data_IF_257405400669
#
_entry.id   IF_257405400669
#
_cell.length_a   1.000
_cell.length_b   1.000
_cell.length_c   1.000
_cell.angle_alpha   90.00
_cell.angle_beta   90.00
_cell.angle_gamma   90.00
#
_symmetry.space_group_name_H-M   'P 1'
#
loop_
_entity.id
_entity.type
_entity.pdbx_description
1 polymer ?
#
# COMPACT_ATOMS: atom_id res chain seq x y z
N UNK A 1 16.86 5.91 1.29
CA UNK A 1 15.60 5.12 0.94
C UNK A 1 14.34 5.83 0.50
N UNK A 2 13.19 5.27 0.07
CA UNK A 2 11.99 5.94 -0.68
C UNK A 2 10.91 5.06 0.06
N UNK A 3 9.45 5.66 0.08
CA UNK A 3 8.38 4.85 0.39
C UNK A 3 7.64 5.69 -0.51
N UNK A 4 6.83 5.08 -1.39
CA UNK A 4 5.63 5.09 -2.20
C UNK A 4 4.42 5.13 -1.55
N UNK A 5 3.56 6.08 -1.37
CA UNK A 5 2.13 5.71 -0.56
C UNK A 5 1.28 6.22 -1.36
N UNK A 6 0.27 4.88 -1.86
CA UNK A 6 -1.11 4.81 -2.99
C UNK A 6 -2.53 5.85 -2.52
N UNK A 7 -2.61 6.64 -3.01
CA UNK A 7 -3.89 7.24 -2.31
C UNK A 7 -5.18 6.45 -3.45
N UNK A 8 -5.71 5.78 -3.12
CA UNK A 8 -6.91 4.83 -3.75
C UNK A 8 -8.10 5.28 -3.56
N UNK A 9 -8.32 6.86 -2.90
CA UNK A 9 -9.36 7.92 -2.80
C UNK A 9 -9.80 8.61 -3.64
N UNK A 10 -10.81 8.55 -4.07
CA UNK A 10 -11.30 9.26 -5.75
C UNK A 10 -11.16 10.40 -5.34
N UNK A 11 -11.01 11.38 -4.17
CA UNK A 11 -11.02 12.63 -3.90
C UNK A 11 -9.43 13.06 -3.67
N UNK A 12 -8.51 13.51 -4.50
CA UNK A 12 -7.05 13.55 -4.45
C UNK A 12 -6.62 14.07 -3.01
N UNK A 13 -7.38 14.83 -2.34
CA UNK A 13 -6.99 15.88 -1.21
C UNK A 13 -8.04 15.52 -0.24
N UNK A 14 -9.04 13.90 0.16
CA UNK A 14 -9.66 13.67 0.62
C UNK A 14 -8.98 12.90 1.85
N UNK A 15 -9.65 12.72 2.60
CA UNK A 15 -9.51 11.84 4.07
C UNK A 15 -8.39 11.17 4.04
N UNK A 16 -7.94 10.31 2.99
CA UNK A 16 -7.29 9.20 2.90
C UNK A 16 -5.87 9.75 3.10
N UNK A 17 -5.96 11.05 1.84
CA UNK A 17 -4.89 12.05 1.47
C UNK A 17 -4.34 12.71 3.12
N UNK A 18 -4.93 13.16 4.04
CA UNK A 18 -4.83 13.86 5.11
C UNK A 18 -3.80 12.78 5.70
N UNK A 19 -4.15 11.55 6.03
CA UNK A 19 -3.88 10.50 6.54
C UNK A 19 -2.14 10.35 5.67
N UNK A 20 -2.12 10.18 4.60
CA UNK A 20 -1.22 9.56 4.03
C UNK A 20 -0.17 10.55 3.83
N UNK A 21 -0.67 12.58 4.06
CA UNK A 21 0.32 13.08 4.36
C UNK A 21 0.68 12.95 6.07
N UNK A 22 0.11 12.93 6.91
CA UNK A 22 0.44 12.57 8.12
C UNK A 22 2.00 11.89 7.96
N UNK A 23 1.28 10.71 7.81
CA UNK A 23 2.80 9.57 7.74
C UNK A 23 4.15 9.90 6.78
N UNK A 24 3.85 10.66 5.67
CA UNK A 24 4.88 11.15 5.10
C UNK A 24 5.66 11.78 5.89
N UNK A 25 4.83 13.32 6.52
CA UNK A 25 5.99 14.10 6.99
C UNK A 25 6.53 13.45 7.91
N UNK A 26 6.55 12.32 8.81
CA UNK A 26 7.50 11.78 9.37
C UNK A 26 8.67 10.78 9.00
N UNK A 27 8.04 10.03 7.72
CA UNK A 27 9.07 9.57 7.17
C UNK A 27 10.14 10.80 6.56
N UNK A 28 9.52 11.71 5.74
CA UNK A 28 10.79 12.85 5.39
C UNK A 28 11.41 13.22 6.66
N UNK A 29 10.95 13.15 8.00
CA UNK A 29 11.67 13.99 9.23
C UNK A 29 12.82 12.79 9.39
N UNK A 30 12.61 11.20 9.21
CA UNK A 30 13.71 10.31 9.19
C UNK A 30 14.47 10.40 8.07
N UNK A 31 14.47 11.35 7.22
CA UNK A 31 15.27 11.74 5.81
C UNK A 31 15.17 10.32 4.87
N UNK A 32 13.73 9.76 4.49
CA UNK A 32 13.18 9.06 3.95
C UNK A 32 12.34 9.90 3.12
N UNK A 33 12.84 9.40 1.23
CA UNK A 33 12.15 9.98 0.32
C UNK A 33 10.42 9.68 0.42
N UNK A 34 9.76 10.52 0.08
CA UNK A 34 8.30 9.82 0.07
C UNK A 34 7.42 10.82 -1.24
N UNK A 35 6.59 9.86 -1.62
CA UNK A 35 6.12 10.43 -3.14
C UNK A 35 4.37 9.19 -2.65
N UNK A 36 3.46 10.42 -2.86
CA UNK A 36 2.07 10.10 -2.92
C UNK A 36 1.50 10.28 -4.20
N UNK A 37 1.07 8.89 -4.71
CA UNK A 37 0.96 8.11 -6.13
C UNK A 37 -0.66 8.52 -5.71
N UNK A 38 -1.81 9.38 -6.72
CA UNK A 38 -3.03 9.10 -6.33
C UNK A 38 -3.67 8.26 -7.59
N UNK A 39 -4.46 7.51 -7.57
CA UNK A 39 -4.89 6.18 -8.74
C UNK A 39 -5.59 7.07 -9.56
N UNK A 40 -6.09 8.15 -9.40
CA UNK A 40 -7.48 9.12 -9.99
C UNK A 40 -8.39 8.47 -9.46
N UNK A 41 -9.67 9.48 -9.80
CA UNK A 41 -10.99 9.55 -9.84
C UNK A 41 -11.95 8.91 -10.67
N UNK A 42 -11.53 8.10 -11.82
CA UNK A 42 -11.92 7.23 -12.97
C UNK A 42 -11.79 5.80 -12.49
N UNK A 43 -12.55 5.06 -12.62
CA UNK A 43 -12.85 3.67 -12.06
C UNK A 43 -11.81 3.05 -12.55
N UNK A 44 -11.09 1.95 -11.39
CA UNK A 44 -10.01 1.13 -11.64
C UNK A 44 -10.76 -0.21 -11.68
N UNK A 45 -10.82 -0.72 -12.61
CA UNK A 45 -11.44 -2.24 -12.86
C UNK A 45 -10.51 -3.20 -12.31
N UNK A 46 -10.67 -4.17 -11.56
CA UNK A 46 -9.76 -5.68 -11.39
C UNK A 46 -9.48 -6.02 -12.54
N UNK A 47 -8.70 -7.14 -12.13
CA UNK A 47 -7.54 -7.82 -13.19
C UNK A 47 -8.74 -8.75 -13.75
N UNK A 48 -8.71 -8.78 -15.31
CA UNK A 48 -9.45 -9.93 -15.86
C UNK A 48 -8.50 -11.30 -16.28
N UNK A 49 -7.68 -11.73 -16.15
CA UNK A 49 -7.04 -12.92 -16.11
C UNK A 49 -6.47 -13.10 -17.84
N UNK A 50 -6.76 -11.86 -18.52
CA UNK A 50 -5.94 -11.97 -19.90
C UNK A 50 -4.35 -12.25 -20.25
N UNK A 51 -3.51 -12.66 -18.95
CA UNK A 51 -2.09 -12.93 -19.38
C UNK A 51 -1.44 -11.81 -19.87
N UNK A 52 -1.92 -10.78 -20.87
CA UNK A 52 -1.41 -9.58 -21.14
C UNK A 52 0.32 -9.07 -20.59
N UNK A 53 0.11 -9.06 -19.79
CA UNK A 53 1.28 -8.50 -18.90
C UNK A 53 2.63 -9.58 -18.82
N UNK A 54 2.55 -10.76 -18.89
CA UNK A 54 3.67 -11.40 -19.17
C UNK A 54 4.52 -11.46 -20.29
N UNK A 55 3.89 -11.01 -21.72
CA UNK A 55 4.83 -10.45 -22.31
C UNK A 55 5.13 -8.84 -22.41
N UNK A 56 4.40 -8.44 -21.94
CA UNK A 56 4.38 -6.34 -22.15
C UNK A 56 5.63 -6.00 -20.69
N UNK A 57 5.55 -6.62 -19.71
CA UNK A 57 5.99 -6.40 -18.74
C UNK A 57 4.98 -5.55 -17.69
N UNK A 58 4.22 -5.04 -18.00
CA UNK A 58 2.91 -4.03 -17.78
C UNK A 58 1.83 -4.62 -18.09
N UNK A 59 0.62 -4.02 -16.73
CA UNK A 59 -0.79 -4.44 -17.32
C UNK A 59 -0.74 -3.56 -18.68
N UNK A 60 -1.56 -4.23 -19.47
CA UNK A 60 -1.97 -3.96 -21.18
C UNK A 60 -3.18 -2.97 -20.87
N UNK A 61 -3.73 -2.88 -19.90
CA UNK A 61 -4.98 -2.10 -19.52
C UNK A 61 -4.48 -0.80 -19.26
N UNK A 62 -3.33 -0.40 -18.94
CA UNK A 62 -2.68 0.94 -18.98
C UNK A 62 -3.50 1.84 -17.66
N UNK A 63 -3.40 3.27 -17.52
CA UNK A 63 -3.89 3.83 -16.62
C UNK A 63 -2.18 3.66 -15.62
N UNK A 64 -3.73 3.93 -13.78
CA UNK A 64 -2.70 3.87 -13.08
C UNK A 64 -1.96 3.05 -12.60
N UNK A 65 -1.99 1.76 -13.12
CA UNK A 65 -1.52 0.65 -12.43
C UNK A 65 0.01 0.23 -13.26
N UNK A 66 -0.44 0.70 -14.91
CA UNK A 66 0.99 1.16 -15.64
C UNK A 66 1.60 2.12 -15.16
N UNK A 67 1.35 3.49 -14.69
CA UNK A 67 1.83 4.20 -14.55
C UNK A 67 2.70 4.36 -12.96
N UNK A 68 2.23 3.55 -12.18
CA UNK A 68 3.06 3.48 -10.78
C UNK A 68 4.31 2.49 -10.71
N UNK A 69 3.96 1.54 -11.98
CA UNK A 69 5.07 1.00 -11.77
C UNK A 69 6.27 1.00 -11.73
N UNK A 70 7.08 1.92 -12.30
CA UNK A 70 8.48 2.25 -12.66
C UNK A 70 8.86 3.27 -10.75
N UNK A 71 7.59 3.98 -9.83
CA UNK A 71 7.69 4.05 -8.82
C UNK A 71 7.75 3.03 -7.67
N UNK A 72 6.70 1.82 -8.02
CA UNK A 72 6.70 0.80 -7.49
C UNK A 72 8.30 0.03 -7.42
N UNK A 73 8.77 -0.04 -8.37
CA UNK A 73 9.61 -1.03 -8.61
C UNK A 73 11.45 0.23 -8.07
N UNK A 74 11.36 1.12 -8.23
CA UNK A 74 12.37 2.52 -7.48
C UNK A 74 11.90 2.56 -5.65
N UNK A 75 11.09 2.17 -5.50
CA UNK A 75 10.13 1.70 -4.18
C UNK A 75 11.15 1.14 -2.64
N UNK A 76 11.65 1.39 -1.59
CA UNK A 76 12.09 0.60 -0.65
C UNK A 76 10.85 0.00 0.27
N UNK A 77 9.70 0.65 0.44
CA UNK A 77 8.64 0.26 0.97
C UNK A 77 7.13 1.33 0.20
N UNK A 78 6.61 0.62 0.34
CA UNK A 78 5.03 1.17 -0.19
C UNK A 78 3.67 0.79 1.14
N UNK A 79 3.22 2.24 0.72
CA UNK A 79 1.06 2.28 1.43
C UNK A 79 0.65 2.30 1.00
N UNK A 80 -0.41 1.52 1.06
CA UNK A 80 -1.58 1.54 0.15
C UNK A 80 -2.65 2.45 0.85
N UNK A 81 -3.23 3.39 1.04
CA UNK A 81 -4.02 4.23 1.57
C UNK A 81 -5.80 4.14 0.67
N UNK A 82 -6.52 3.89 0.96
CA UNK A 82 -8.08 3.85 0.71
C UNK A 82 -8.89 4.22 1.46
N UNK A 83 -10.47 4.80 1.40
CA UNK A 83 -11.64 5.16 1.78
C UNK A 83 -12.30 3.63 2.37
N UNK A 84 -13.38 3.97 3.20
CA UNK A 84 -14.49 2.99 2.94
C UNK A 84 -15.24 3.32 2.60
N UNK A 85 -15.64 1.50 1.67
CA UNK A 85 -17.02 2.15 0.87
C UNK A 85 -17.79 0.54 1.03
N UNK A 86 -18.77 0.77 1.55
CA UNK A 86 -19.84 -0.10 1.98
C UNK A 86 -19.19 -1.25 2.83
N UNK A 87 -18.27 -1.13 3.82
CA UNK A 87 -17.29 -1.85 4.70
C UNK A 87 -16.65 -2.50 4.34
N UNK A 88 -15.86 -1.94 3.22
CA UNK A 88 -14.62 -2.82 2.88
C UNK A 88 -13.85 -0.95 1.97
N UNK A 89 -12.54 -1.67 1.61
CA UNK A 89 -11.97 -0.70 0.69
C UNK A 89 -12.50 -0.24 -0.52
N UNK A 90 -12.15 0.67 -1.24
CA UNK A 90 -12.94 1.24 -2.48
C UNK A 90 -12.63 0.45 -3.57
N UNK A 91 -13.50 -0.06 -4.73
CA UNK A 91 -13.17 -1.08 -5.47
C UNK A 91 -12.10 -0.61 -5.90
N UNK A 92 -11.77 0.72 -6.79
CA UNK A 92 -11.28 1.00 -7.48
C UNK A 92 -9.62 0.96 -6.85
N UNK A 93 -9.19 1.08 -5.70
CA UNK A 93 -8.09 0.34 -5.06
C UNK A 93 -8.15 -0.96 -4.85
N UNK A 94 -8.57 -2.16 -4.44
CA UNK A 94 -9.02 -3.12 -4.53
C UNK A 94 -8.46 -4.05 -6.24
N UNK A 95 -9.18 -3.49 -7.05
CA UNK A 95 -8.98 -3.26 -8.69
C UNK A 95 -7.40 -2.43 -9.12
N UNK A 96 -7.18 -2.02 -8.78
CA UNK A 96 -5.56 -1.69 -8.78
C UNK A 96 -4.89 -2.71 -7.78
N UNK A 97 -4.61 -2.93 -6.83
CA UNK A 97 -4.04 -3.63 -6.12
C UNK A 97 -4.01 -4.69 -7.06
N UNK A 98 -4.88 -5.81 -7.37
CA UNK A 98 -4.90 -6.91 -7.88
C UNK A 98 -4.63 -6.80 -9.62
N UNK A 99 -4.49 -6.21 -10.07
CA UNK A 99 -3.94 -5.66 -11.45
C UNK A 99 -2.12 -5.05 -10.97
N UNK A 100 -1.79 -4.66 -10.15
CA UNK A 100 -0.74 -4.55 -9.51
C UNK A 100 0.05 -6.08 -9.38
N UNK A 101 -0.17 -6.45 -8.66
CA UNK A 101 -0.28 -8.16 -8.30
C UNK A 101 0.36 -9.12 -8.87
N UNK A 102 -0.66 -9.08 -10.13
CA UNK A 102 -0.50 -9.56 -11.41
C UNK A 102 0.91 -9.56 -12.48
N UNK A 103 0.97 -8.03 -12.44
CA UNK A 103 1.74 -7.31 -13.12
C UNK A 103 2.58 -6.55 -12.93
N UNK A 104 3.05 -6.52 -11.61
CA UNK A 104 4.54 -5.76 -10.94
C UNK A 104 5.17 -6.43 -9.85
N UNK A 105 4.17 -7.66 -9.46
CA UNK A 105 4.40 -8.74 -7.81
C UNK A 105 5.88 -8.80 -7.71
N UNK A 106 6.55 -9.20 -8.96
CA UNK A 106 8.11 -9.26 -8.85
C UNK A 106 8.76 -8.55 -8.11
N UNK A 107 8.29 -6.92 -8.18
CA UNK A 107 9.09 -5.80 -7.50
C UNK A 107 8.00 -5.78 -5.75
N UNK A 108 7.40 -6.14 -5.35
CA UNK A 108 6.42 -6.24 -4.27
C UNK A 108 7.46 -6.88 -3.37
N UNK A 109 8.02 -8.03 -3.65
CA UNK A 109 8.74 -9.13 -2.40
C UNK A 109 9.70 -8.74 -1.39
N UNK A 110 9.24 -8.66 -0.44
CA UNK A 110 9.90 -8.16 1.36
C UNK A 110 10.63 -6.83 0.97
N UNK A 111 9.73 -6.15 0.71
CA UNK A 111 9.41 -4.83 0.58
C UNK A 111 8.48 -4.59 2.15
N UNK A 112 8.63 -3.52 3.03
CA UNK A 112 7.62 -3.63 3.94
C UNK A 112 7.00 -2.90 3.42
N UNK A 113 5.09 -3.35 3.65
CA UNK A 113 4.29 -2.32 3.37
C UNK A 113 3.52 -2.35 4.34
N UNK A 114 2.49 -1.15 4.57
CA UNK A 114 1.31 -0.77 5.47
C UNK A 114 0.13 -0.55 4.70
N UNK A 115 -0.90 -0.55 5.35
CA UNK A 115 -2.07 -0.43 4.76
C UNK A 115 -3.05 1.10 5.87
N UNK A 116 -3.73 1.55 4.99
CA UNK A 116 -4.22 3.22 5.67
C UNK A 116 -5.55 2.88 5.72
N UNK A 117 -6.70 3.25 6.26
CA UNK A 117 -7.88 3.61 5.77
C UNK A 117 -8.31 4.78 6.58
N UNK A 118 -9.75 5.46 5.79
CA UNK A 118 -10.26 6.41 6.15
C UNK A 118 -11.66 6.56 6.33
N UNK A 119 -12.52 6.65 6.92
CA UNK A 119 -13.75 6.25 6.75
C UNK A 119 -14.24 7.54 7.99
N UNK A 120 -15.65 8.16 7.79
CA UNK A 120 -17.30 8.67 8.08
C UNK A 120 -17.00 7.98 9.50
N UNK A 121 -17.24 6.79 9.91
CA UNK A 121 -17.60 5.95 10.85
C UNK A 121 -16.88 4.45 10.72
N UNK A 122 -17.77 3.24 10.29
CA UNK A 122 -17.42 1.96 10.48
C UNK A 122 -16.95 1.13 9.34
N UNK A 123 -16.46 -0.14 9.54
CA UNK A 123 -15.83 -0.95 7.94
C UNK A 123 -14.53 -0.29 7.74
N UNK A 124 -13.76 0.11 8.77
CA UNK A 124 -12.66 0.22 8.75
C UNK A 124 -11.52 -0.85 8.62
N UNK A 125 -11.66 -2.04 9.77
CA UNK A 125 -11.36 -3.17 10.13
C UNK A 125 -11.15 -4.17 8.78
N UNK A 126 -12.49 -3.99 8.07
CA UNK A 126 -12.56 -4.89 6.92
C UNK A 126 -11.93 -4.54 5.73
N UNK A 127 -11.93 -3.21 5.87
CA UNK A 127 -11.08 -2.28 4.67
C UNK A 127 -9.69 -2.70 4.60
N UNK A 128 -9.21 -2.59 6.29
CA UNK A 128 -7.64 -3.00 6.31
C UNK A 128 -7.55 -4.27 5.88
N UNK A 129 -7.87 -5.41 6.11
CA UNK A 129 -8.26 -6.78 6.09
C UNK A 129 -8.27 -7.43 4.94
N UNK A 130 -9.03 -6.15 3.57
CA UNK A 130 -9.23 -6.48 2.15
C UNK A 130 -7.89 -6.32 1.39
N UNK A 131 -7.64 -5.00 1.91
CA UNK A 131 -5.73 -4.04 1.51
C UNK A 131 -4.39 -5.25 1.72
N UNK A 132 -4.67 -5.79 3.40
CA UNK A 132 -3.39 -6.40 3.46
C UNK A 132 -3.20 -8.18 2.62
N UNK A 133 -4.49 -8.73 2.18
CA UNK A 133 -4.33 -9.55 1.32
C UNK A 133 -2.86 -9.45 0.17
N UNK A 134 -2.57 -8.37 -0.42
CA UNK A 134 -1.88 -8.50 -1.40
C UNK A 134 -0.45 -8.40 -0.80
N UNK A 135 -0.15 -7.78 0.09
CA UNK A 135 1.19 -7.68 0.73
C UNK A 135 1.52 -8.97 1.66
N UNK A 136 0.19 -9.32 2.24
CA UNK A 136 1.12 -10.89 3.02
C UNK A 136 0.96 -11.82 1.77
N UNK A 137 0.97 -11.97 0.71
CA UNK A 137 1.07 -13.07 -0.56
C UNK A 137 2.08 -12.51 -1.40
N UNK A 138 2.97 -11.28 -1.46
CA UNK A 138 3.79 -11.19 -2.02
C UNK A 138 5.12 -11.18 -0.62
N UNK A 139 4.87 -11.88 0.51
CA UNK A 139 5.53 -11.74 1.32
C UNK A 139 6.50 -10.57 1.99
N UNK A 140 5.46 -9.47 1.84
CA UNK A 140 5.65 -8.23 2.35
C UNK A 140 5.54 -7.87 3.64
N UNK A 141 6.58 -7.50 4.31
CA UNK A 141 6.50 -7.49 5.85
C UNK A 141 5.23 -6.53 6.04
N UNK A 142 4.55 -6.38 7.22
CA UNK A 142 3.11 -5.67 7.27
C UNK A 142 3.32 -4.92 8.16
N UNK A 143 3.62 -3.52 8.94
CA UNK A 143 3.88 -2.85 9.46
C UNK A 143 2.88 -2.44 10.01
N UNK A 144 2.82 -2.65 11.23
CA UNK A 144 1.82 -2.23 12.32
C UNK A 144 1.93 -1.23 13.24
N UNK A 145 0.97 -0.19 13.63
CA UNK A 145 1.19 1.21 14.22
C UNK A 145 0.56 0.57 16.11
N UNK A 146 -0.33 1.24 17.01
CA UNK A 146 -0.01 1.41 18.25
C UNK A 146 -1.93 0.89 18.28
N UNK A 147 -2.75 0.91 17.00
CA UNK A 147 -3.74 0.62 17.02
C UNK A 147 -3.77 0.37 15.59
N UNK A 148 -5.47 -0.30 14.87
CA UNK A 148 -5.13 -0.34 13.50
C UNK A 148 -5.27 1.41 12.60
N UNK A 149 -4.22 1.01 11.51
CA UNK A 149 -4.27 2.13 10.98
C UNK A 149 -5.58 2.90 10.33
N UNK A 150 -5.79 3.54 10.98
CA UNK A 150 -7.49 3.86 10.54
C UNK A 150 -7.38 6.06 11.01
N UNK A 151 -7.92 6.58 9.99
CA UNK A 151 -8.77 7.95 10.83
C UNK A 151 -9.59 8.29 10.44
N UNK A 152 -10.67 8.95 10.88
CA UNK A 152 -11.68 9.11 10.98
C UNK A 152 -12.42 10.56 10.59
N UNK A 153 -13.08 10.88 9.73
CA UNK A 153 -13.19 12.16 9.06
C UNK A 153 -14.66 12.07 8.03
N UNK A 154 -15.09 13.10 7.22
CA UNK A 154 -16.22 12.89 5.94
C UNK A 154 -15.85 13.96 5.59
N UNK A 155 -14.46 14.79 6.12
CA UNK A 155 -13.34 15.75 4.55
C UNK A 155 -12.42 15.84 5.19
N UNK A 156 -11.32 16.34 4.92
CA UNK A 156 -9.81 16.16 5.06
C UNK A 156 -9.69 16.91 6.31
N UNK A 157 -10.47 18.17 6.25
CA UNK A 157 -10.24 18.82 7.72
C UNK A 157 -10.26 18.28 8.67
N UNK A 158 -11.83 17.55 8.79
CA UNK A 158 -11.98 16.92 10.07
C UNK A 158 -11.14 15.71 10.62
N UNK A 159 -10.41 15.16 9.48
CA UNK A 159 -9.13 14.22 10.11
C UNK A 159 -8.59 14.89 10.94
N UNK A 160 -8.00 16.03 10.01
CA UNK A 160 -6.79 17.14 11.42
C UNK A 160 -7.46 17.25 12.99
N UNK A 161 -8.75 16.77 13.19
CA UNK A 161 -9.10 16.37 14.57
C UNK A 161 -9.16 14.98 15.25
N UNK A 162 -8.50 14.50 14.34
CA UNK A 162 -9.18 13.03 14.74
C UNK A 162 -7.25 12.53 15.21
N UNK A 163 -7.44 13.06 16.61
CA UNK A 163 -6.09 13.48 17.05
C UNK A 163 -5.59 12.03 16.85
N UNK A 164 -6.04 11.12 17.65
CA UNK A 164 -6.09 9.41 17.97
C UNK A 164 -5.45 8.76 16.60
N UNK A 165 -5.85 8.90 15.47
CA UNK A 165 -6.01 8.35 13.79
C UNK A 165 -4.57 9.25 13.63
N UNK A 166 -4.58 10.53 13.73
CA UNK A 166 -3.24 11.21 13.18
C UNK A 166 -1.93 10.65 14.39
N UNK A 167 -1.99 10.68 15.12
CA UNK A 167 -0.75 10.13 16.53
C UNK A 167 -0.46 8.21 15.84
N UNK A 168 -1.60 7.69 15.76
CA UNK A 168 -1.36 6.26 14.50
C UNK A 168 -0.61 6.61 13.57
N UNK A 169 -1.15 7.43 12.67
CA UNK A 169 -0.34 7.61 11.62
C UNK A 169 1.06 7.82 11.60
N UNK A 170 1.42 8.59 12.41
CA UNK A 170 3.11 9.21 13.00
C UNK A 170 3.23 8.11 13.27
N UNK A 171 2.70 6.93 14.34
CA UNK A 171 3.74 5.86 15.09
C UNK A 171 3.71 4.97 13.71
N UNK A 172 3.06 4.54 12.76
CA UNK A 172 3.27 3.85 11.54
C UNK A 172 3.91 4.09 11.01
N UNK A 173 5.04 5.74 10.21
CA UNK A 173 5.60 5.98 9.71
C UNK A 173 6.94 5.65 10.81
N UNK A 174 7.03 6.29 11.98
CA UNK A 174 8.52 5.91 12.48
C UNK A 174 8.78 4.38 12.56
N UNK A 175 7.48 3.40 12.83
CA UNK A 175 7.81 2.16 12.55
C UNK A 175 8.27 1.67 11.16
N UNK A 176 7.70 2.27 10.31
CA UNK A 176 8.32 1.85 8.63
C UNK A 176 9.51 2.37 8.55
N UNK A 177 9.82 3.47 9.18
CA UNK A 177 11.33 4.33 8.95
C UNK A 177 12.29 3.30 10.23
N UNK A 178 11.76 2.42 11.06
CA UNK A 178 12.89 1.79 11.61
C UNK A 178 12.77 0.61 10.84
N UNK A 179 12.16 -0.07 10.37
CA UNK A 179 12.04 -1.57 9.65
C UNK A 179 12.59 -1.21 8.09
N UNK A 180 13.09 -0.08 7.81
CA UNK A 180 13.51 0.09 6.63
C UNK A 180 15.10 0.24 6.96
N UNK A 181 15.11 0.91 8.12
CA UNK A 181 16.64 1.04 8.26
C UNK A 181 17.12 -0.10 8.87
N UNK A 182 16.84 -1.01 9.48
CA UNK A 182 16.90 -2.87 9.74
C UNK A 182 17.38 -3.65 8.53
N UNK A 183 16.45 -2.97 7.52
CA UNK A 183 16.99 -4.00 6.21
C UNK A 183 17.76 -3.36 5.56
N UNK A 184 18.23 -2.23 5.89
CA UNK A 184 19.31 -1.54 4.81
C UNK A 184 20.70 -1.66 6.22
N UNK A 185 20.49 -1.79 7.03
CA UNK A 185 21.91 -2.24 7.71
C UNK A 185 21.68 -3.91 7.66
N UNK A 186 20.80 -4.85 7.42
CA UNK A 186 21.07 -5.90 7.22
C UNK A 186 22.15 -6.49 6.16
N UNK A 187 21.24 -5.37 5.02
CA UNK A 187 21.96 -5.78 3.71
C UNK A 187 23.35 -5.05 3.58
N UNK A 188 23.51 -4.33 4.69
CA UNK A 188 25.24 -4.13 4.65
C UNK A 188 26.15 -4.84 5.53
N UNK A 189 25.67 -5.93 6.11
CA UNK A 189 25.99 -6.18 7.04
C UNK A 189 26.39 -8.18 6.01
N UNK A 190 25.74 -8.20 4.79
CA UNK A 190 26.00 -9.13 4.09
C UNK A 190 24.65 -9.92 4.33
N UNK A 191 23.44 -9.48 4.87
CA UNK A 191 22.27 -10.56 5.11
C UNK A 191 21.66 -10.30 3.76
N UNK A 192 20.96 -11.70 3.28
CA UNK A 192 20.42 -11.74 1.89
C UNK A 192 18.99 -11.86 2.49
N UNK A 193 18.22 -11.17 1.39
CA UNK A 193 16.55 -11.79 1.81
C UNK A 193 16.53 -13.03 0.86
N UNK A 194 15.28 -13.91 1.92
CA UNK A 194 15.08 -15.16 1.43
C UNK A 194 14.90 -15.76 0.76
N UNK A 195 15.29 -16.77 -0.21
CA UNK A 195 14.68 -17.59 -1.36
C UNK A 195 13.39 -18.40 -1.19
N UNK A 196 12.51 -17.68 -1.65
CA UNK A 196 11.10 -18.82 -1.34
C UNK A 196 11.11 -19.76 -2.17
N UNK A 197 10.80 -20.98 -1.27
CA UNK A 197 10.11 -22.28 -1.83
C UNK A 197 9.15 -22.20 -2.90
N UNK A 198 9.03 -22.71 -4.12
CA UNK A 198 7.93 -22.51 -4.98
C UNK A 198 7.86 -23.84 -6.00
N UNK A 199 8.59 -24.80 -5.53
CA UNK A 199 8.79 -25.79 -6.98
C UNK A 199 7.55 -26.80 -6.53
N UNK A 200 6.24 -26.59 -5.22
CA UNK A 200 5.09 -27.34 -5.23
C UNK A 200 4.14 -26.67 -5.47
N UNK A 201 3.23 -27.03 -6.57
CA UNK A 201 1.85 -26.40 -6.53
C UNK A 201 0.63 -27.99 -5.99
N UNK A 202 -0.20 -27.31 -5.08
CA UNK A 202 -1.42 -28.34 -5.03
C UNK A 202 -2.39 -28.01 -6.13
N UNK A 203 -2.87 -29.09 -7.01
CA UNK A 203 -3.68 -29.39 -7.79
C UNK A 203 -5.03 -30.31 -7.02
N UNK A 204 -5.83 -29.40 -7.56
CA UNK A 204 -7.23 -30.38 -6.34
C UNK A 204 -7.52 -30.85 -7.79
N UNK A 205 -7.63 -30.17 -8.93
CA UNK A 205 -8.16 -31.25 -10.29
C UNK A 205 -7.40 -32.17 -10.62
N UNK A 206 -7.45 -33.89 -11.24
CA UNK A 206 -7.13 -34.56 -11.29
C UNK A 206 -7.80 -35.41 -12.30
#
# INVERSE_FOLDING_TARGET
MKVLLVNGSPHKNGCTNAALTEMAKVLNEAGIETTIFHIGSAPVGGCVGCGGCSKAGKCVFGGPVADVLPLVEKADGIVFGAPVHYATAAASMLGFMHRLAISGGKYLRHKPAAVVTSARRAGTTTALEAMEKVPQFFEMPLISSTYWPMVHGGKAEEVLSDEEGLQIMRNLGRNMAWMLRCIEAGKAAGMAAPVAENDKRTNFIR
#
